data_IF_319823723157
#
_entry.id   IF_319823723157
#
_cell.length_a   1.000
_cell.length_b   1.000
_cell.length_c   1.000
_cell.angle_alpha   90.00
_cell.angle_beta   90.00
_cell.angle_gamma   90.00
#
_symmetry.space_group_name_H-M   'P 1'
#
loop_
_entity.id
_entity.type
_entity.pdbx_description
1 polymer ?
#
# COMPACT_ATOMS: atom_id res chain seq x y z
N UNK A 1 45.18 15.28 -19.54
CA UNK A 1 44.33 15.57 -20.26
C UNK A 1 43.37 14.86 -19.88
N UNK A 2 42.02 15.67 -19.45
CA UNK A 2 40.91 14.56 -18.56
C UNK A 2 39.64 15.72 -18.33
N UNK A 3 40.01 17.08 -18.77
CA UNK A 3 38.47 17.86 -18.73
C UNK A 3 37.82 17.56 -19.73
N UNK A 4 37.91 16.93 -21.21
CA UNK A 4 36.89 16.92 -21.92
C UNK A 4 36.14 15.77 -21.80
N UNK A 5 36.15 14.74 -21.23
CA UNK A 5 35.49 12.85 -20.93
C UNK A 5 34.69 13.41 -20.08
N UNK A 6 34.81 14.26 -19.11
CA UNK A 6 33.75 14.49 -17.90
C UNK A 6 32.80 14.90 -18.08
N UNK A 7 33.05 16.39 -19.13
CA UNK A 7 31.94 17.38 -19.44
C UNK A 7 31.28 16.42 -20.44
N UNK A 8 31.32 15.21 -21.45
CA UNK A 8 30.79 14.47 -22.18
C UNK A 8 29.56 13.51 -21.22
N UNK A 9 30.43 12.91 -20.06
CA UNK A 9 29.94 12.38 -19.26
C UNK A 9 28.16 12.84 -18.91
N UNK A 10 28.82 13.99 -18.41
CA UNK A 10 27.29 14.77 -17.91
C UNK A 10 26.86 15.27 -18.67
N UNK A 11 26.76 15.78 -19.84
CA UNK A 11 25.73 15.82 -21.01
C UNK A 11 25.06 15.12 -21.56
N UNK A 12 25.41 13.95 -21.97
CA UNK A 12 25.06 13.21 -22.63
C UNK A 12 25.42 11.41 -22.00
N UNK A 13 25.90 11.04 -20.85
CA UNK A 13 25.52 9.65 -20.52
C UNK A 13 24.83 9.68 -19.35
N UNK A 14 24.41 10.73 -18.84
CA UNK A 14 23.98 10.61 -17.40
C UNK A 14 22.14 9.59 -17.86
N UNK A 15 21.74 10.03 -19.05
CA UNK A 15 20.39 9.24 -19.44
C UNK A 15 20.80 7.96 -20.13
N UNK A 16 22.10 7.29 -20.50
CA UNK A 16 22.16 6.48 -21.00
C UNK A 16 21.56 4.98 -20.21
N UNK A 17 20.90 3.99 -20.90
CA UNK A 17 20.69 2.56 -20.12
C UNK A 17 21.77 1.77 -19.69
N UNK A 18 22.42 1.56 -21.53
CA UNK A 18 23.51 0.93 -21.64
C UNK A 18 24.85 1.33 -22.43
N UNK A 19 26.00 1.22 -21.68
CA UNK A 19 27.77 1.20 -22.71
C UNK A 19 27.85 0.52 -23.22
N UNK A 20 28.57 0.92 -24.29
CA UNK A 20 29.21 -0.50 -25.52
C UNK A 20 30.99 0.28 -25.51
N UNK A 21 31.81 -0.61 -25.03
CA UNK A 21 33.55 -0.58 -25.06
C UNK A 21 33.52 -1.22 -26.52
N UNK A 22 33.54 -0.50 -27.22
CA UNK A 22 34.41 -1.21 -28.70
C UNK A 22 35.84 -1.08 -28.92
N UNK A 23 36.14 -2.02 -28.47
CA UNK A 23 37.60 -2.80 -28.01
C UNK A 23 38.32 -3.19 -29.30
N UNK A 24 39.56 -2.91 -29.90
CA UNK A 24 40.31 -3.53 -31.15
C UNK A 24 40.82 -4.81 -30.54
N UNK A 25 40.36 -5.83 -31.05
CA UNK A 25 40.76 -7.15 -30.39
C UNK A 25 42.42 -7.64 -30.96
N UNK A 26 42.84 -6.80 -31.82
CA UNK A 26 44.54 -6.70 -32.06
C UNK A 26 44.94 -5.98 -31.14
N UNK A 27 44.63 -5.87 -29.77
CA UNK A 27 45.44 -5.09 -28.90
C UNK A 27 43.91 -4.90 -27.49
N UNK A 28 45.03 -4.86 -26.42
CA UNK A 28 44.60 -4.75 -25.07
C UNK A 28 43.73 -3.62 -24.90
N UNK A 29 42.55 -3.35 -24.10
CA UNK A 29 42.22 -2.31 -23.51
C UNK A 29 42.65 -1.51 -22.58
N UNK A 30 43.01 -0.58 -23.14
CA UNK A 30 43.74 0.46 -22.93
C UNK A 30 42.95 1.37 -21.65
N UNK A 31 44.43 1.72 -21.05
CA UNK A 31 43.57 2.44 -19.06
C UNK A 31 43.22 3.72 -19.28
N UNK A 32 43.13 4.21 -20.92
CA UNK A 32 42.34 5.11 -21.24
C UNK A 32 40.66 5.34 -21.22
N UNK A 33 40.86 4.06 -21.96
CA UNK A 33 39.44 3.25 -21.74
C UNK A 33 38.62 3.44 -20.67
N UNK A 34 39.70 2.56 -19.90
CA UNK A 34 39.14 2.38 -18.19
C UNK A 34 38.89 3.27 -17.61
N UNK A 35 39.88 4.16 -17.49
CA UNK A 35 39.32 5.70 -17.00
C UNK A 35 38.05 5.86 -17.31
N UNK A 36 37.40 6.33 -18.51
CA UNK A 36 36.02 7.01 -18.83
C UNK A 36 35.17 5.90 -18.29
N UNK A 37 34.92 4.17 -18.33
CA UNK A 37 34.11 3.91 -17.90
C UNK A 37 34.10 3.64 -15.69
N UNK A 38 35.58 4.23 -15.08
CA UNK A 38 35.91 4.37 -14.04
C UNK A 38 35.12 5.55 -13.55
N UNK A 39 35.06 6.32 -14.53
CA UNK A 39 34.34 8.04 -14.44
C UNK A 39 32.88 7.70 -13.91
N UNK A 40 32.75 6.74 -15.22
CA UNK A 40 30.89 6.36 -15.63
C UNK A 40 30.34 5.41 -14.18
N UNK A 41 31.00 5.10 -13.79
CA UNK A 41 30.51 3.61 -12.11
C UNK A 41 30.61 4.77 -11.35
N UNK A 42 31.53 5.62 -11.18
CA UNK A 42 31.60 6.66 -9.77
C UNK A 42 30.41 7.50 -10.23
N UNK A 43 29.70 7.76 -11.22
CA UNK A 43 28.48 8.45 -11.60
C UNK A 43 27.06 7.63 -11.37
N UNK A 44 27.57 6.85 -12.23
CA UNK A 44 25.97 5.53 -12.29
C UNK A 44 26.52 4.91 -11.39
N UNK A 45 25.34 4.11 -10.31
CA UNK A 45 25.49 3.17 -9.94
C UNK A 45 24.96 1.57 -10.84
N UNK A 46 25.83 1.16 -10.95
CA UNK A 46 26.06 -0.16 -11.72
C UNK A 46 25.36 0.02 -12.68
N UNK A 47 25.96 0.78 -14.02
CA UNK A 47 26.02 0.86 -15.28
C UNK A 47 25.86 -0.40 -16.23
N UNK A 48 25.23 -0.48 -16.82
CA UNK A 48 25.32 -1.73 -17.41
C UNK A 48 25.93 -1.50 -19.02
N UNK A 49 27.55 -2.40 -19.19
CA UNK A 49 28.32 -2.10 -19.79
C UNK A 49 28.39 -3.79 -20.27
N UNK A 50 28.25 -3.35 -22.23
CA UNK A 50 28.75 -4.31 -22.73
C UNK A 50 30.78 -4.03 -23.60
N UNK A 51 31.14 -5.19 -23.58
CA UNK A 51 32.07 -5.31 -24.42
C UNK A 51 32.58 -6.37 -25.49
N UNK A 52 32.69 -5.25 -26.63
CA UNK A 52 32.80 -5.37 -28.01
C UNK A 52 34.17 -5.94 -28.21
N UNK A 53 35.13 -7.10 -28.52
CA UNK A 53 36.13 -6.86 -28.88
C UNK A 53 35.80 -7.28 -30.63
N UNK A 54 36.62 -6.13 -31.46
CA UNK A 54 35.62 -6.41 -32.83
C UNK A 54 36.93 -6.31 -33.42
N UNK A 55 36.90 -6.64 -34.75
CA UNK A 55 37.84 -6.57 -35.46
C UNK A 55 38.38 -8.36 -35.41
N UNK A 56 37.89 -9.50 -34.71
CA UNK A 56 37.64 -10.47 -34.26
C UNK A 56 38.54 -11.47 -35.96
N UNK A 57 37.92 -10.89 -37.08
CA UNK A 57 38.33 -11.26 -38.12
C UNK A 57 39.60 -11.30 -38.46
N UNK A 58 40.56 -10.22 -37.76
CA UNK A 58 41.96 -10.25 -38.15
C UNK A 58 42.50 -11.00 -37.16
N UNK A 59 42.00 -11.70 -36.66
CA UNK A 59 42.76 -12.26 -35.29
C UNK A 59 43.23 -13.83 -35.91
N UNK A 60 42.50 -14.44 -37.15
CA UNK A 60 42.73 -15.36 -37.96
C UNK A 60 43.57 -15.70 -38.77
N UNK A 61 44.66 -14.82 -38.50
CA UNK A 61 46.05 -14.95 -39.30
C UNK A 61 46.96 -16.12 -38.72
N UNK A 62 46.73 -16.04 -37.61
CA UNK A 62 47.76 -17.60 -36.19
C UNK A 62 46.27 -18.11 -35.80
N UNK A 63 46.00 -19.15 -36.55
CA UNK A 63 44.67 -19.91 -36.05
C UNK A 63 45.38 -20.96 -34.60
N UNK A 64 46.68 -21.10 -34.27
CA UNK A 64 47.29 -21.88 -33.45
C UNK A 64 47.00 -21.15 -31.83
N UNK A 65 47.43 -19.87 -31.91
CA UNK A 65 47.37 -19.17 -30.58
C UNK A 65 45.61 -18.17 -30.03
N UNK A 66 44.69 -18.82 -31.18
CA UNK A 66 43.33 -17.97 -31.39
C UNK A 66 42.86 -18.69 -30.06
N UNK A 67 43.24 -19.48 -29.64
CA UNK A 67 41.74 -20.06 -28.24
C UNK A 67 42.82 -18.95 -27.31
N UNK A 68 44.27 -18.80 -27.07
CA UNK A 68 44.76 -18.80 -25.97
C UNK A 68 44.63 -17.40 -25.97
N UNK A 69 44.54 -16.09 -26.86
CA UNK A 69 43.99 -14.87 -27.14
C UNK A 69 43.07 -14.95 -26.73
N UNK A 70 41.91 -15.02 -27.38
CA UNK A 70 40.30 -15.39 -26.92
C UNK A 70 40.10 -14.86 -25.26
N UNK A 71 40.72 -16.48 -24.90
CA UNK A 71 40.79 -16.85 -23.11
C UNK A 71 40.98 -15.58 -22.80
N UNK A 72 42.61 -15.20 -23.28
CA UNK A 72 43.32 -13.55 -22.26
C UNK A 72 42.79 -12.46 -22.61
N UNK A 73 41.73 -12.37 -23.22
CA UNK A 73 40.47 -10.88 -23.82
C UNK A 73 39.79 -11.46 -23.19
N UNK A 74 38.92 -12.42 -22.75
CA UNK A 74 37.94 -12.94 -21.73
C UNK A 74 37.95 -12.36 -20.34
N UNK A 75 39.58 -13.26 -19.53
CA UNK A 75 39.64 -12.77 -18.62
C UNK A 75 40.01 -11.76 -18.18
N UNK A 76 40.09 -10.42 -18.79
CA UNK A 76 40.74 -9.20 -18.52
C UNK A 76 39.55 -8.36 -18.81
N UNK A 77 38.67 -8.78 -19.78
CA UNK A 77 37.82 -8.00 -19.50
C UNK A 77 36.29 -8.40 -18.38
N UNK A 78 36.29 -9.78 -18.02
CA UNK A 78 35.48 -10.37 -16.27
C UNK A 78 36.66 -9.41 -15.69
N UNK A 79 37.59 -9.44 -15.69
CA UNK A 79 38.39 -9.01 -14.60
C UNK A 79 37.96 -7.55 -14.74
N UNK A 80 37.88 -6.82 -15.38
CA UNK A 80 37.87 -5.40 -15.82
C UNK A 80 35.92 -5.00 -14.86
N UNK A 81 35.30 -5.75 -15.68
CA UNK A 81 33.68 -5.35 -15.26
C UNK A 81 34.10 -5.70 -13.76
N UNK A 82 33.75 -6.82 -13.04
CA UNK A 82 34.33 -7.20 -11.92
C UNK A 82 34.70 -6.89 -10.68
N UNK A 83 36.21 -7.18 -10.73
CA UNK A 83 36.99 -6.70 -9.92
C UNK A 83 37.21 -5.01 -10.06
N UNK A 84 37.48 -4.91 -10.88
CA UNK A 84 38.11 -3.17 -10.97
C UNK A 84 36.45 -2.48 -11.65
N UNK A 85 35.83 -2.64 -11.56
CA UNK A 85 34.44 -1.62 -12.34
C UNK A 85 33.24 -2.01 -10.64
N UNK A 86 33.35 -3.05 -10.79
CA UNK A 86 32.49 -4.24 -10.08
C UNK A 86 31.01 -3.99 -9.73
N UNK A 87 30.75 -3.78 -11.59
CA UNK A 87 29.30 -3.78 -12.24
C UNK A 87 28.11 -5.11 -12.47
N UNK A 88 29.17 -5.94 -12.14
CA UNK A 88 28.41 -6.93 -12.34
C UNK A 88 28.93 -8.46 -11.71
N UNK A 89 28.51 -9.23 -11.77
CA UNK A 89 29.28 -11.07 -11.35
C UNK A 89 29.77 -11.21 -12.13
N UNK A 90 30.62 -12.43 -12.30
CA UNK A 90 31.32 -13.18 -13.30
C UNK A 90 30.42 -13.86 -14.34
N UNK A 91 29.35 -14.62 -13.68
CA UNK A 91 27.95 -15.00 -14.78
C UNK A 91 27.82 -13.75 -16.19
N UNK A 92 27.53 -13.22 -15.29
CA UNK A 92 26.99 -11.76 -15.87
C UNK A 92 27.92 -10.98 -16.93
N UNK A 93 29.23 -11.20 -16.15
CA UNK A 93 30.51 -10.68 -17.15
C UNK A 93 30.59 -11.33 -18.62
N UNK A 94 30.29 -12.58 -18.16
CA UNK A 94 30.30 -13.65 -19.51
C UNK A 94 29.78 -13.59 -20.67
N UNK A 95 28.41 -12.87 -20.34
CA UNK A 95 27.00 -12.93 -21.22
C UNK A 95 26.84 -11.07 -21.77
N UNK A 96 27.85 -10.45 -21.14
CA UNK A 96 28.29 -9.33 -22.02
C UNK A 96 29.60 -8.60 -22.49
N UNK A 97 30.58 -9.65 -22.68
CA UNK A 97 31.88 -9.90 -23.11
C UNK A 97 31.69 -10.48 -25.14
N UNK A 98 31.95 -9.81 -25.76
CA UNK A 98 31.59 -10.98 -27.50
C UNK A 98 32.72 -10.43 -28.20
N UNK A 99 32.91 -11.20 -29.27
CA UNK A 99 33.93 -11.38 -29.97
C UNK A 99 33.50 -11.57 -31.09
N UNK A 100 33.53 -10.35 -32.20
CA UNK A 100 32.60 -9.36 -33.02
C UNK A 100 33.59 -9.26 -34.64
N UNK A 101 33.37 -9.44 -35.47
CA UNK A 101 33.21 -8.64 -36.38
C UNK A 101 32.26 -7.61 -36.75
N UNK A 102 32.18 -6.05 -36.52
CA UNK A 102 31.19 -5.48 -37.25
C UNK A 102 31.31 -5.58 -38.77
N UNK A 103 32.35 -5.62 -39.51
CA UNK A 103 32.49 -4.96 -40.52
C UNK A 103 31.72 -6.59 -41.52
N UNK A 104 32.17 -7.50 -40.76
CA UNK A 104 31.63 -8.63 -41.96
C UNK A 104 29.81 -8.51 -41.59
N UNK A 105 29.64 -8.27 -40.13
CA UNK A 105 27.89 -8.17 -39.60
C UNK A 105 27.57 -7.49 -40.55
N UNK A 106 28.10 -6.00 -40.83
CA UNK A 106 27.59 -5.19 -42.19
C UNK A 106 27.23 -5.68 -43.48
N UNK A 107 28.85 -5.96 -43.87
CA UNK A 107 28.77 -6.47 -45.39
C UNK A 107 27.78 -7.60 -45.39
N UNK A 108 27.25 -8.65 -44.57
CA UNK A 108 26.79 -9.54 -44.56
C UNK A 108 24.92 -8.99 -44.59
N UNK A 109 24.41 -7.92 -44.26
CA UNK A 109 23.32 -7.50 -44.17
C UNK A 109 23.37 -6.89 -45.29
N UNK A 110 24.31 -5.68 -46.11
CA UNK A 110 24.01 -5.12 -46.78
C UNK A 110 24.04 -6.23 -48.35
N UNK A 111 24.74 -7.66 -48.12
CA UNK A 111 24.18 -8.18 -49.28
C UNK A 111 23.06 -9.13 -49.07
N UNK A 112 22.54 -9.32 -48.00
CA UNK A 112 20.95 -9.44 -47.47
C UNK A 112 19.93 -8.43 -48.45
N UNK A 113 20.30 -7.08 -48.07
CA UNK A 113 19.26 -6.08 -49.37
C UNK A 113 19.82 -6.40 -50.15
N UNK A 114 20.73 -6.70 -51.17
CA UNK A 114 20.88 -6.97 -52.43
C UNK A 114 22.19 -5.74 -52.96
N UNK A 115 22.97 -5.17 -52.21
CA UNK A 115 23.72 -4.29 -52.22
C UNK A 115 24.80 -4.81 -52.70
N UNK A 116 25.52 -4.07 -53.51
CA UNK A 116 27.02 -4.96 -54.15
C UNK A 116 28.21 -4.65 -53.10
N UNK A 117 28.34 -5.56 -52.29
CA UNK A 117 29.79 -5.89 -51.78
C UNK A 117 30.50 -5.93 -52.05
N UNK A 118 31.94 -5.45 -51.79
CA UNK A 118 33.08 -5.76 -52.17
C UNK A 118 33.75 -7.27 -52.05
N UNK A 119 34.54 -7.86 -52.77
CA UNK A 119 34.28 -9.44 -52.11
C UNK A 119 35.01 -9.53 -51.57
N UNK A 120 34.41 -10.78 -49.79
CA UNK A 120 35.37 -11.34 -49.34
C UNK A 120 34.95 -11.35 -47.50
N UNK A 121 33.19 -11.87 -47.51
CA UNK A 121 33.01 -12.70 -46.64
C UNK A 121 33.20 -13.94 -45.90
N UNK A 122 33.93 -14.15 -47.03
CA UNK A 122 34.36 -15.89 -47.00
C UNK A 122 35.62 -16.11 -46.57
N UNK A 123 36.01 -15.34 -45.10
CA UNK A 123 36.80 -15.82 -44.25
C UNK A 123 36.51 -17.17 -43.64
N UNK A 124 37.34 -17.78 -42.97
CA UNK A 124 36.90 -19.19 -42.29
C UNK A 124 36.33 -18.48 -40.63
N UNK A 125 35.33 -18.82 -40.15
CA UNK A 125 34.99 -19.13 -38.77
C UNK A 125 33.70 -17.83 -39.12
N UNK A 126 33.30 -16.84 -40.23
CA UNK A 126 32.55 -15.68 -40.58
C UNK A 126 31.32 -16.35 -39.95
N UNK A 127 30.47 -17.52 -40.18
CA UNK A 127 29.18 -17.98 -39.12
C UNK A 127 29.28 -17.80 -37.61
N UNK A 128 30.30 -17.95 -37.35
CA UNK A 128 30.24 -18.42 -35.65
C UNK A 128 30.53 -16.36 -35.05
N UNK A 129 31.20 -15.34 -35.84
CA UNK A 129 31.10 -14.18 -35.40
C UNK A 129 30.04 -13.48 -36.11
N UNK A 130 29.14 -14.00 -37.25
CA UNK A 130 28.37 -13.54 -37.15
C UNK A 130 26.93 -13.69 -36.15
N UNK A 131 27.32 -14.60 -35.76
CA UNK A 131 26.19 -15.11 -34.60
C UNK A 131 26.55 -15.29 -33.47
N UNK A 132 27.71 -14.66 -33.11
CA UNK A 132 28.41 -13.84 -31.45
C UNK A 132 28.24 -12.65 -31.84
N UNK A 133 27.92 -11.68 -33.28
CA UNK A 133 27.41 -10.24 -33.24
C UNK A 133 25.62 -10.42 -33.28
N UNK A 134 24.84 -11.03 -33.18
CA UNK A 134 23.67 -11.79 -33.39
C UNK A 134 23.29 -11.58 -32.22
N UNK A 135 23.93 -12.55 -31.16
CA UNK A 135 24.16 -13.11 -29.86
C UNK A 135 24.17 -11.60 -29.16
N UNK A 136 25.41 -10.73 -29.02
CA UNK A 136 25.06 -9.65 -28.87
C UNK A 136 24.04 -8.65 -28.86
N UNK A 137 23.59 -8.45 -30.12
CA UNK A 137 22.14 -7.23 -29.88
C UNK A 137 21.21 -8.00 -29.64
N UNK A 138 20.78 -9.42 -29.32
CA UNK A 138 19.78 -9.93 -28.44
C UNK A 138 19.87 -9.51 -26.91
N UNK A 139 21.08 -9.85 -26.56
CA UNK A 139 21.58 -9.61 -25.21
C UNK A 139 21.20 -8.46 -25.15
N UNK A 140 21.57 -7.44 -26.21
CA UNK A 140 21.91 -5.50 -25.78
C UNK A 140 20.18 -5.19 -25.65
N UNK A 141 19.37 -5.97 -26.84
CA UNK A 141 17.99 -5.54 -26.93
C UNK A 141 17.32 -5.92 -25.39
N UNK A 142 17.40 -7.18 -24.52
CA UNK A 142 17.25 -7.85 -23.48
C UNK A 142 17.51 -6.78 -22.60
N UNK A 143 19.01 -6.14 -22.31
CA UNK A 143 19.28 -5.39 -21.14
C UNK A 143 18.80 -4.07 -21.35
N UNK A 144 18.36 -3.28 -22.53
CA UNK A 144 17.93 -1.68 -23.17
C UNK A 144 16.39 -2.11 -22.35
N UNK A 145 15.72 -2.87 -22.77
CA UNK A 145 14.36 -2.88 -22.79
C UNK A 145 14.22 -3.59 -20.95
N UNK A 146 14.78 -4.12 -20.35
CA UNK A 146 14.32 -4.54 -18.87
C UNK A 146 15.34 -3.22 -17.68
N UNK A 147 16.38 -2.62 -18.51
CA UNK A 147 16.31 -1.93 -17.80
C UNK A 147 16.20 -0.54 -17.82
N UNK A 148 15.94 -0.22 -19.65
CA UNK A 148 15.16 1.11 -19.68
C UNK A 148 13.22 1.25 -18.71
N UNK A 149 12.76 0.01 -18.32
CA UNK A 149 11.56 -0.56 -17.43
C UNK A 149 11.59 -0.40 -16.00
N UNK A 150 12.82 -0.78 -15.34
CA UNK A 150 13.32 -0.35 -14.62
C UNK A 150 13.72 0.74 -14.19
N UNK A 151 14.07 1.90 -14.39
CA UNK A 151 14.43 2.90 -14.41
C UNK A 151 13.68 4.09 -14.23
N UNK A 152 12.96 3.89 -15.33
CA UNK A 152 11.56 4.54 -15.69
C UNK A 152 10.05 4.36 -15.05
N UNK A 153 9.93 3.32 -14.49
CA UNK A 153 8.75 2.46 -13.47
C UNK A 153 9.13 2.94 -12.43
N UNK A 154 10.17 2.06 -12.39
CA UNK A 154 10.42 1.88 -10.36
C UNK A 154 9.91 2.99 -9.16
N UNK A 155 10.64 4.24 -9.76
CA UNK A 155 9.86 5.33 -8.86
C UNK A 155 8.16 5.48 -8.48
N UNK A 156 7.80 5.54 -9.93
CA UNK A 156 6.44 5.30 -9.72
C UNK A 156 5.23 4.31 -9.06
N UNK A 157 5.88 2.91 -9.67
CA UNK A 157 5.47 1.77 -8.20
C UNK A 157 5.64 1.80 -7.15
N UNK A 158 6.75 2.35 -6.61
CA UNK A 158 7.02 3.02 -4.93
C UNK A 158 6.20 3.75 -4.66
N UNK A 159 6.27 4.96 -5.50
CA UNK A 159 4.74 5.73 -5.32
C UNK A 159 3.85 5.28 -5.09
N UNK A 160 2.88 4.31 -5.92
CA UNK A 160 1.85 3.54 -5.95
C UNK A 160 1.55 2.83 -4.74
N UNK A 161 2.58 2.26 -4.19
CA UNK A 161 2.78 1.04 -2.81
C UNK A 161 2.18 2.21 -2.17
N UNK A 162 3.21 3.30 -1.93
CA UNK A 162 2.93 4.21 -0.84
C UNK A 162 2.02 4.81 -0.58
N UNK A 163 1.10 5.23 -1.69
CA UNK A 163 -0.09 5.85 -1.99
C UNK A 163 -0.87 4.58 -1.64
N UNK A 164 -1.21 3.65 -1.99
CA UNK A 164 -2.13 2.43 -1.27
C UNK A 164 -1.82 1.79 -0.06
N UNK A 165 -1.21 2.30 0.88
CA UNK A 165 -0.49 1.85 2.02
C UNK A 165 -1.23 3.11 2.42
N UNK A 166 -1.00 3.88 2.61
CA UNK A 166 -1.85 5.54 3.34
C UNK A 166 -3.62 5.38 3.05
N UNK A 167 -4.09 4.96 2.10
CA UNK A 167 -5.35 4.76 1.59
C UNK A 167 -5.82 3.55 2.57
N UNK A 168 -4.77 2.18 3.21
CA UNK A 168 -5.33 1.60 3.61
C UNK A 168 -5.23 1.99 5.14
N UNK A 169 -4.37 2.74 5.45
CA UNK A 169 -4.08 2.82 6.78
C UNK A 169 -5.51 3.62 7.42
N UNK A 170 -5.71 4.43 6.36
CA UNK A 170 -6.84 5.31 6.53
C UNK A 170 -8.30 4.68 6.63
N UNK A 171 -8.28 3.77 5.55
CA UNK A 171 -9.58 2.95 5.89
C UNK A 171 -9.77 2.18 7.16
N UNK A 172 -8.55 1.64 7.52
CA UNK A 172 -8.33 0.81 9.03
C UNK A 172 -8.99 1.37 10.16
N UNK A 173 -8.33 3.05 10.05
CA UNK A 173 -8.61 3.72 11.02
C UNK A 173 -10.27 4.46 11.30
N UNK A 174 -10.60 4.40 9.73
CA UNK A 174 -12.48 4.64 9.92
C UNK A 174 -13.32 3.71 10.43
N UNK A 175 -13.17 2.39 9.62
CA UNK A 175 -13.30 1.09 10.18
C UNK A 175 -13.49 0.97 11.25
N UNK A 176 -12.07 1.15 12.20
CA UNK A 176 -12.03 1.34 14.13
C UNK A 176 -12.73 2.27 14.91
N UNK A 177 -12.84 3.53 14.25
CA UNK A 177 -13.64 4.52 14.70
C UNK A 177 -15.04 4.09 14.57
N UNK A 178 -15.78 4.17 13.88
CA UNK A 178 -17.03 3.03 13.23
C UNK A 178 -17.65 1.96 14.25
N UNK A 179 -16.25 1.09 14.61
CA UNK A 179 -16.95 0.18 15.20
C UNK A 179 -16.77 0.54 16.42
N UNK A 180 -15.58 1.37 17.17
CA UNK A 180 -16.12 2.11 18.26
C UNK A 180 -17.35 2.89 19.00
N UNK A 181 -17.74 3.68 17.89
CA UNK A 181 -19.19 4.36 18.37
C UNK A 181 -19.78 3.29 17.99
N UNK A 182 -20.29 2.18 17.13
CA UNK A 182 -21.34 1.35 17.74
C UNK A 182 -21.04 0.46 18.88
N UNK A 183 -19.96 0.10 19.38
CA UNK A 183 -20.14 0.23 20.72
C UNK A 183 -20.47 0.71 21.64
N UNK A 184 -19.97 2.29 21.79
CA UNK A 184 -20.31 3.03 22.78
C UNK A 184 -21.92 3.67 22.49
N UNK A 185 -22.85 3.40 21.34
CA UNK A 185 -24.20 3.81 21.01
C UNK A 185 -24.69 2.38 21.60
N UNK A 186 -24.52 1.20 21.70
CA UNK A 186 -24.85 0.24 22.45
C UNK A 186 -24.48 0.21 23.68
N UNK A 187 -23.89 0.16 24.54
CA UNK A 187 -23.55 0.58 25.62
C UNK A 187 -24.15 1.58 26.69
N UNK A 188 -24.85 2.73 25.56
CA UNK A 188 -25.15 3.90 25.96
C UNK A 188 -27.01 3.77 25.75
N UNK A 189 -27.48 2.74 25.23
CA UNK A 189 -28.86 2.24 24.55
C UNK A 189 -29.28 1.32 25.76
N UNK A 190 -28.30 0.38 26.26
CA UNK A 190 -28.26 -0.59 27.47
C UNK A 190 -28.42 -0.23 28.86
N UNK A 191 -27.35 0.94 29.25
CA UNK A 191 -27.60 2.43 30.49
C UNK A 191 -29.19 2.78 30.47
N UNK A 192 -29.53 3.15 29.00
CA UNK A 192 -31.14 3.76 29.02
C UNK A 192 -32.43 2.78 29.29
N UNK A 193 -32.32 1.70 28.95
CA UNK A 193 -32.95 0.51 29.07
C UNK A 193 -33.07 0.29 30.90
N UNK A 194 -31.71 0.11 31.04
CA UNK A 194 -31.37 -0.30 32.55
C UNK A 194 -32.18 0.88 33.70
N UNK A 195 -32.09 1.97 32.70
CA UNK A 195 -32.70 3.08 33.62
C UNK A 195 -34.34 3.15 33.48
N UNK A 196 -35.08 3.08 32.22
CA UNK A 196 -36.62 2.93 31.86
C UNK A 196 -36.58 1.67 33.10
N UNK A 197 -36.17 0.44 32.89
CA UNK A 197 -36.65 -0.30 33.89
C UNK A 197 -36.62 -0.06 35.34
N UNK A 198 -35.64 0.78 35.64
CA UNK A 198 -35.75 1.24 37.27
C UNK A 198 -36.74 2.33 37.23
N UNK A 199 -37.12 3.18 36.42
CA UNK A 199 -38.10 3.96 36.88
C UNK A 199 -39.56 3.65 36.79
N UNK A 200 -39.98 2.34 35.92
CA UNK A 200 -40.95 1.59 35.81
C UNK A 200 -41.19 1.20 37.15
N UNK A 201 -40.32 -0.18 37.89
CA UNK A 201 -40.27 -0.64 38.54
C UNK A 201 -40.43 0.67 39.92
N UNK A 202 -39.99 1.85 40.17
CA UNK A 202 -40.67 3.03 40.78
C UNK A 202 -42.13 3.10 40.61
N UNK A 203 -42.31 3.66 39.83
CA UNK A 203 -43.41 3.85 39.29
C UNK A 203 -44.92 2.65 39.53
N UNK A 204 -44.57 1.84 39.28
CA UNK A 204 -45.45 0.54 39.90
C UNK A 204 -45.55 0.78 41.66
N UNK A 205 -44.13 1.03 42.03
CA UNK A 205 -44.13 1.48 43.74
C UNK A 205 -44.99 1.85 44.37
N UNK A 206 -44.80 3.40 43.92
CA UNK A 206 -45.41 4.55 44.10
C UNK A 206 -46.99 4.61 43.87
N UNK A 207 -47.45 4.02 42.69
CA UNK A 207 -48.65 3.81 42.48
C UNK A 207 -49.54 2.93 43.63
N UNK A 208 -48.57 2.04 43.91
CA UNK A 208 -49.35 1.33 45.19
C UNK A 208 -49.01 1.38 46.35
N UNK A 209 -48.82 2.56 46.57
CA UNK A 209 -48.09 3.10 48.07
C UNK A 209 -49.08 4.03 48.10
N UNK A 210 -49.18 4.69 47.02
CA UNK A 210 -50.42 5.95 47.03
C UNK A 210 -51.78 5.53 46.86
N UNK A 211 -52.41 3.99 46.45
CA UNK A 211 -53.54 3.34 46.55
C UNK A 211 -53.97 2.96 47.87
N UNK A 212 -52.87 2.61 48.91
CA UNK A 212 -52.67 1.56 49.67
C UNK A 212 -53.47 3.17 50.90
N UNK A 213 -52.51 4.61 50.40
CA UNK A 213 -52.83 5.50 51.31
C UNK A 213 -54.25 6.48 51.33
N UNK A 214 -54.80 6.09 49.82
CA UNK A 214 -56.30 6.50 49.51
C UNK A 214 -57.26 5.28 50.09
N UNK A 215 -56.70 4.36 50.05
CA UNK A 215 -57.26 3.49 50.84
C UNK A 215 -57.65 3.63 52.43
N UNK A 216 -57.07 3.86 53.36
CA UNK A 216 -56.78 3.77 54.80
C UNK A 216 -57.74 5.36 54.87
N UNK A 217 -57.35 6.04 53.89
CA UNK A 217 -57.71 7.66 54.22
C UNK A 217 -59.48 7.31 54.33
N UNK A 218 -60.00 6.36 52.83
CA UNK A 218 -61.14 6.62 53.13
C UNK A 218 -61.69 5.73 54.13
N UNK A 219 -61.20 4.92 54.75
CA UNK A 219 -61.83 4.61 55.79
C UNK A 219 -61.90 4.90 56.96
N UNK A 220 -60.57 5.79 57.47
CA UNK A 220 -60.64 6.70 58.49
C UNK A 220 -61.85 7.60 58.40
N UNK A 221 -61.62 8.08 57.49
CA UNK A 221 -63.23 9.00 56.88
C UNK A 221 -64.49 8.48 57.13
N UNK A 222 -64.99 6.80 56.80
CA UNK A 222 -66.06 6.17 56.77
C UNK A 222 -66.01 6.29 58.11
N UNK A 223 -65.07 5.55 59.22
CA UNK A 223 -65.41 5.42 60.50
C UNK A 223 -65.64 7.02 61.48
N UNK A 224 -64.96 8.09 60.67
CA UNK A 224 -65.25 9.38 61.72
C UNK A 224 -66.38 9.70 61.39
N UNK A 225 -67.14 9.23 60.04
CA UNK A 225 -68.28 9.98 59.92
C UNK A 225 -69.62 8.94 60.70
N UNK A 226 -68.98 7.67 60.65
CA UNK A 226 -69.69 6.52 61.29
C UNK A 226 -70.37 6.94 62.92
N UNK A 227 -68.67 6.98 63.55
CA UNK A 227 -69.02 7.59 64.78
C UNK A 227 -69.79 9.09 65.05
N UNK A 228 -69.67 9.92 64.54
CA UNK A 228 -70.20 10.87 64.52
C UNK A 228 -71.88 10.90 64.75
N UNK A 229 -72.31 10.30 62.89
CA UNK A 229 -73.54 9.40 63.06
C UNK A 229 -74.07 9.40 64.28
N UNK A 230 -73.50 8.40 65.20
CA UNK A 230 -74.04 7.69 66.40
C UNK A 230 -74.65 8.32 67.44
N UNK A 231 -72.90 9.08 67.87
CA UNK A 231 -73.08 10.29 68.58
C UNK A 231 -74.44 11.44 68.27
N UNK A 232 -74.74 11.55 67.11
CA UNK A 232 -76.22 12.72 66.99
C UNK A 232 -77.25 11.58 67.40
N UNK A 233 -77.40 10.62 67.08
CA UNK A 233 -78.34 9.52 67.32
C UNK A 233 -78.50 9.47 68.64
N UNK A 234 -77.58 9.31 69.43
CA UNK A 234 -77.16 9.06 70.98
C UNK A 234 -77.96 10.21 71.36
N UNK A 235 -77.24 11.61 70.94
CA UNK A 235 -77.86 12.85 71.21
C UNK A 235 -79.19 13.35 71.19
N UNK A 236 -80.17 12.82 70.17
CA UNK A 236 -81.18 12.70 69.98
C UNK A 236 -82.20 12.06 71.11
N UNK A 237 -81.64 10.80 71.51
CA UNK A 237 -82.52 10.01 72.82
C UNK A 237 -82.12 11.30 73.89
N UNK A 238 -81.04 11.50 74.23
CA UNK A 238 -81.05 12.57 75.29
C UNK A 238 -82.38 13.71 75.42
N UNK A 239 -81.90 14.47 74.24
CA UNK A 239 -82.77 15.62 73.41
C UNK A 239 -84.37 15.26 73.69
N UNK A 240 -84.76 13.87 73.13
CA UNK A 240 -86.14 13.48 73.76
C UNK A 240 -86.41 13.41 75.09
N UNK A 241 -85.61 12.67 75.75
CA UNK A 241 -85.97 12.35 77.27
C UNK A 241 -85.82 13.52 78.20
N UNK A 242 -85.22 14.82 78.18
CA UNK A 242 -84.91 16.10 78.53
C UNK A 242 -86.00 17.30 77.95
N UNK A 243 -87.03 16.84 76.84
CA UNK A 243 -88.26 17.23 76.58
C UNK A 243 -89.71 17.74 77.28
N UNK A 244 -88.94 18.33 77.81
CA UNK A 244 -90.17 18.25 79.23
C UNK A 244 -91.16 19.66 78.30
N UNK A 245 -92.28 19.46 78.09
CA UNK A 245 -93.12 19.99 77.10
C UNK A 245 -94.73 20.08 77.55
N UNK A 246 -95.08 21.08 78.82
CA UNK A 246 -96.34 20.89 79.57
C UNK A 246 -97.19 21.03 78.23
N UNK A 247 -98.34 20.35 77.81
CA UNK A 247 -99.14 20.28 76.68
C UNK A 247 -100.46 21.00 77.77
N UNK A 248 -100.53 22.03 76.53
CA UNK A 248 -101.47 23.40 77.20
C UNK A 248 -103.28 22.78 76.61
N UNK A 249 -103.99 22.60 77.12
CA UNK A 249 -105.56 22.50 76.70
C UNK A 249 -105.99 23.87 76.25
N UNK A 250 -106.13 23.82 75.00
CA UNK A 250 -107.00 25.33 74.48
C UNK A 250 -107.32 24.23 73.18
N UNK A 251 -108.98 24.47 72.89
CA UNK A 251 -109.92 24.25 71.44
C UNK A 251 -109.15 24.96 70.75
N UNK A 252 -109.82 25.20 69.61
CA UNK A 252 -110.88 24.33 68.49
C UNK A 252 -110.41 24.60 67.25
N UNK A 253 -110.76 24.02 65.85
CA UNK A 253 -111.72 23.96 65.36
C UNK A 253 -111.59 22.20 64.06
N UNK A 254 -112.25 21.51 63.88
CA UNK A 254 -112.89 20.73 62.89
C UNK A 254 -113.03 21.63 61.90
N UNK A 255 -113.11 21.59 60.65
CA UNK A 255 -114.22 21.92 59.63
C UNK A 255 -113.98 20.55 58.36
N UNK A 256 -115.26 20.07 57.93
CA UNK A 256 -115.44 18.89 56.86
C UNK A 256 -114.13 18.72 56.06
#
# INVERSE_FOLDING_TARGET
VTRNLDDWIDKHCMNADVFVLVANAESTIMNTEKSFFHNVSSKISKPNIFVLHNRWDVSETEPEFLSEVQKQHMDRAVDFLTNELKVSTSEEAHDRIFFVSAKEALQARLQEKGEPVGANISVDGFNTRYFAFQNFERKFEECISKSAVQTKFQQHVKCGEQIIKDIVSRLERVLSMAENETVDDNRNHSDLLDKLNLIEVELKRITKDMKEKIQNIAEDVEQKVSQALNDEIRRLSNLVESFNFQFGSDSLTLRH
#
